data_IF_951668661969
#
_entry.id   IF_951668661969
#
_cell.length_a   1.000
_cell.length_b   1.000
_cell.length_c   1.000
_cell.angle_alpha   90.00
_cell.angle_beta   90.00
_cell.angle_gamma   90.00
#
_symmetry.space_group_name_H-M   'P 1'
#
loop_
_entity.id
_entity.type
_entity.pdbx_description
1 polymer ?
#
# COMPACT_ATOMS: atom_id res chain seq x y z
N UNK A 1 27.94 7.23 -76.04
CA UNK A 1 28.73 7.96 -75.39
C UNK A 1 27.74 8.96 -74.34
N UNK A 2 26.58 9.65 -74.21
CA UNK A 2 25.85 10.47 -73.80
C UNK A 2 25.23 9.43 -72.07
N UNK A 3 25.32 8.29 -72.19
CA UNK A 3 24.89 7.66 -71.11
C UNK A 3 26.90 7.24 -70.16
N UNK A 4 28.07 7.18 -70.40
CA UNK A 4 28.65 7.31 -69.55
C UNK A 4 29.40 8.24 -68.94
N UNK A 5 28.63 9.89 -69.96
CA UNK A 5 29.28 11.18 -69.24
C UNK A 5 28.02 11.27 -68.38
N UNK A 6 27.16 11.07 -68.25
CA UNK A 6 25.68 11.18 -67.49
C UNK A 6 26.38 10.70 -66.32
N UNK A 7 26.44 9.04 -66.43
CA UNK A 7 26.97 8.48 -64.62
C UNK A 7 28.40 8.77 -64.17
N UNK A 8 29.19 9.47 -64.91
CA UNK A 8 30.48 9.84 -64.28
C UNK A 8 30.18 11.28 -63.69
N UNK A 9 29.24 12.27 -64.27
CA UNK A 9 28.20 13.52 -63.65
C UNK A 9 27.62 13.28 -62.36
N UNK A 10 27.26 11.91 -62.45
CA UNK A 10 26.44 11.99 -60.97
C UNK A 10 26.79 11.50 -59.85
N UNK A 11 28.12 10.29 -60.47
CA UNK A 11 28.89 9.86 -59.48
C UNK A 11 27.94 8.94 -58.50
N UNK A 12 26.97 8.53 -58.82
CA UNK A 12 26.05 6.91 -58.31
C UNK A 12 26.67 6.31 -57.32
N UNK A 13 26.81 5.69 -55.86
CA UNK A 13 26.93 4.55 -55.03
C UNK A 13 26.45 3.18 -55.91
N UNK A 14 25.48 3.14 -56.10
CA UNK A 14 24.39 2.16 -56.66
C UNK A 14 24.35 2.06 -58.19
N UNK A 15 24.40 1.47 -59.25
CA UNK A 15 24.28 1.73 -60.27
C UNK A 15 23.62 -0.40 -60.68
N UNK A 16 22.49 0.22 -60.93
CA UNK A 16 21.07 -0.80 -61.41
C UNK A 16 21.06 -0.80 -63.10
N UNK A 17 21.52 -1.77 -64.12
CA UNK A 17 21.20 -1.52 -65.17
C UNK A 17 19.89 -2.12 -65.68
N UNK A 18 19.07 -1.82 -66.02
CA UNK A 18 17.92 -2.27 -66.40
C UNK A 18 17.39 -2.36 -68.19
N UNK A 19 16.27 -2.35 -68.52
CA UNK A 19 15.62 -1.81 -70.11
C UNK A 19 16.81 -2.06 -71.21
N UNK A 20 17.32 -3.11 -71.17
CA UNK A 20 18.59 -3.13 -72.29
C UNK A 20 18.40 -5.16 -72.91
N UNK A 21 18.83 -5.19 -73.90
CA UNK A 21 19.57 -6.47 -74.11
C UNK A 21 20.48 -6.95 -73.32
N UNK A 22 20.41 -8.04 -73.04
CA UNK A 22 21.08 -8.74 -72.14
C UNK A 22 22.56 -8.96 -72.68
N UNK A 23 23.26 -8.80 -73.51
CA UNK A 23 24.58 -8.96 -74.27
C UNK A 23 24.77 -7.65 -74.13
N UNK A 24 24.52 -6.63 -74.21
CA UNK A 24 24.71 -5.24 -74.50
C UNK A 24 24.83 -4.64 -73.13
N UNK A 25 23.47 -5.20 -72.22
CA UNK A 25 23.77 -5.02 -70.85
C UNK A 25 25.07 -5.64 -70.22
N UNK A 26 26.00 -6.91 -70.24
CA UNK A 26 26.44 -7.21 -69.78
C UNK A 26 28.36 -6.59 -70.72
N UNK A 27 28.03 -6.16 -71.69
CA UNK A 27 29.40 -5.21 -72.19
C UNK A 27 29.49 -4.14 -71.46
N UNK A 28 28.26 -3.32 -71.53
CA UNK A 28 28.12 -1.48 -70.46
C UNK A 28 28.43 -2.49 -69.01
N UNK A 29 28.10 -3.40 -68.56
CA UNK A 29 28.54 -3.52 -67.42
C UNK A 29 29.87 -4.09 -67.10
N UNK A 30 30.61 -4.63 -68.19
CA UNK A 30 32.21 -4.66 -67.72
C UNK A 30 32.89 -3.76 -68.36
N UNK A 31 32.67 -2.73 -69.26
CA UNK A 31 32.99 -1.18 -69.31
C UNK A 31 32.64 -0.78 -68.15
N UNK A 32 31.93 -0.32 -67.48
CA UNK A 32 32.10 0.60 -66.13
C UNK A 32 32.97 -0.37 -65.03
N UNK A 33 32.66 -1.65 -64.54
CA UNK A 33 34.25 -2.17 -64.15
C UNK A 33 35.32 -1.74 -63.93
N UNK A 34 35.84 -1.87 -65.51
CA UNK A 34 36.92 -1.39 -65.73
C UNK A 34 37.28 -0.01 -65.56
N UNK A 35 36.29 0.88 -65.68
CA UNK A 35 36.40 2.07 -65.69
C UNK A 35 36.60 2.54 -64.46
N UNK A 36 35.80 1.55 -63.16
CA UNK A 36 36.01 2.46 -61.75
C UNK A 36 36.63 1.42 -60.66
N UNK A 37 37.57 0.44 -61.74
CA UNK A 37 38.56 -0.31 -60.67
C UNK A 37 39.56 0.56 -60.74
N UNK A 38 39.90 1.79 -61.56
CA UNK A 38 40.64 2.14 -61.44
C UNK A 38 41.06 3.89 -59.98
N UNK A 39 39.81 3.85 -59.30
CA UNK A 39 39.37 4.65 -58.68
C UNK A 39 39.79 4.13 -56.73
N UNK A 40 39.69 4.27 -55.93
CA UNK A 40 39.82 3.86 -54.49
C UNK A 40 38.53 3.46 -54.24
N UNK A 41 38.54 2.00 -53.51
CA UNK A 41 37.63 1.22 -53.25
C UNK A 41 36.41 1.82 -52.32
N UNK A 42 36.19 3.10 -52.07
CA UNK A 42 35.46 3.68 -50.89
C UNK A 42 34.81 4.37 -52.32
N UNK A 43 35.14 4.51 -53.24
CA UNK A 43 34.53 5.46 -54.70
C UNK A 43 33.85 4.62 -55.68
N UNK A 44 34.19 3.21 -55.34
CA UNK A 44 33.54 2.11 -56.32
C UNK A 44 31.94 2.51 -56.37
N UNK A 45 31.14 1.97 -56.93
CA UNK A 45 30.29 1.82 -57.27
C UNK A 45 29.64 0.53 -57.57
N UNK A 46 28.71 0.16 -56.74
CA UNK A 46 27.80 -1.17 -56.91
C UNK A 46 27.16 -1.11 -57.92
N UNK A 47 27.86 -2.13 -58.90
CA UNK A 47 27.15 -2.36 -60.12
C UNK A 47 26.52 -3.77 -60.41
N UNK A 48 25.25 -3.83 -60.26
CA UNK A 48 24.32 -4.89 -60.72
C UNK A 48 23.09 -5.02 -62.28
N UNK A 49 22.85 -5.90 -62.91
CA UNK A 49 22.09 -6.02 -63.63
C UNK A 49 21.29 -7.25 -63.39
N UNK A 50 20.22 -6.90 -62.60
CA UNK A 50 19.15 -7.91 -61.99
C UNK A 50 18.11 -8.42 -62.88
N UNK A 51 17.95 -9.77 -63.29
CA UNK A 51 17.04 -10.45 -64.32
C UNK A 51 15.53 -10.09 -63.72
N UNK A 52 14.91 -9.94 -64.56
CA UNK A 52 13.04 -10.04 -63.93
C UNK A 52 13.04 -10.58 -62.94
N UNK A 53 12.10 -9.89 -62.07
CA UNK A 53 11.66 -11.02 -60.31
C UNK A 53 13.13 -11.04 -59.61
N UNK A 54 14.01 -10.64 -60.03
CA UNK A 54 15.26 -10.22 -58.90
C UNK A 54 15.51 -9.09 -58.23
N UNK A 55 15.20 -9.74 -56.68
CA UNK A 55 15.18 -8.27 -56.08
C UNK A 55 16.39 -7.95 -55.39
N UNK A 56 16.51 -6.17 -55.60
CA UNK A 56 18.05 -5.61 -54.96
C UNK A 56 18.21 -5.03 -54.20
N UNK A 57 18.84 -5.41 -52.52
CA UNK A 57 18.80 -4.87 -51.56
C UNK A 57 19.73 -3.97 -51.45
N UNK A 58 19.49 -2.76 -51.15
CA UNK A 58 20.42 -1.92 -51.13
C UNK A 58 20.19 -1.52 -49.41
N UNK A 59 21.53 -1.21 -48.76
CA UNK A 59 21.69 -1.15 -47.45
C UNK A 59 22.43 0.72 -47.25
N UNK A 60 21.08 1.24 -46.87
CA UNK A 60 21.70 2.86 -46.76
C UNK A 60 21.73 2.97 -45.11
N UNK A 61 23.33 3.22 -44.96
CA UNK A 61 23.58 3.78 -43.39
C UNK A 61 22.76 4.81 -43.15
N UNK A 62 22.00 5.17 -42.30
CA UNK A 62 21.06 5.94 -41.81
C UNK A 62 21.81 6.69 -40.76
N UNK A 63 22.46 7.84 -41.08
CA UNK A 63 22.95 8.96 -39.77
C UNK A 63 21.64 9.20 -39.14
N UNK A 64 21.49 8.81 -37.63
CA UNK A 64 20.05 9.79 -37.21
C UNK A 64 21.26 11.03 -36.42
N UNK A 65 20.67 12.01 -36.85
CA UNK A 65 20.64 13.22 -36.29
C UNK A 65 19.81 13.92 -35.42
N UNK A 66 19.94 14.44 -34.05
CA UNK A 66 19.11 15.54 -33.16
C UNK A 66 19.24 16.36 -32.92
N UNK A 67 18.32 17.46 -33.09
CA UNK A 67 18.71 18.65 -32.59
C UNK A 67 18.39 19.02 -31.22
N UNK A 68 19.33 19.49 -30.69
CA UNK A 68 19.22 20.14 -28.97
C UNK A 68 18.29 21.07 -29.81
N UNK A 69 17.54 21.64 -28.10
CA UNK A 69 16.90 22.70 -28.76
C UNK A 69 16.35 23.28 -27.10
N UNK A 70 16.04 24.81 -26.82
CA UNK A 70 15.34 25.42 -25.71
C UNK A 70 16.93 25.75 -24.61
N UNK A 71 16.40 25.02 -23.34
CA UNK A 71 17.51 25.59 -21.96
C UNK A 71 18.78 24.36 -22.37
N UNK A 72 18.47 23.65 -22.89
CA UNK A 72 18.95 22.81 -22.80
C UNK A 72 20.36 22.35 -23.93
N UNK A 73 19.94 23.40 -24.78
CA UNK A 73 20.75 24.26 -25.70
C UNK A 73 21.64 25.63 -25.18
N UNK A 74 21.06 26.12 -24.12
CA UNK A 74 22.05 27.60 -23.85
C UNK A 74 22.72 26.64 -22.39
N UNK A 75 23.77 26.40 -22.78
CA UNK A 75 24.73 26.12 -21.95
C UNK A 75 24.69 27.19 -20.63
N UNK A 76 24.03 26.79 -19.11
CA UNK A 76 24.32 28.18 -18.01
C UNK A 76 26.16 27.86 -17.54
N UNK A 77 26.70 27.25 -17.75
CA UNK A 77 28.16 27.45 -17.34
C UNK A 77 28.71 29.03 -17.54
N UNK A 78 28.20 30.11 -16.95
CA UNK A 78 29.32 30.80 -17.28
C UNK A 78 30.42 31.27 -16.64
N UNK A 79 31.51 30.69 -17.01
CA UNK A 79 32.63 30.46 -16.59
C UNK A 79 33.66 30.22 -17.88
N UNK A 80 33.06 30.05 -18.74
CA UNK A 80 34.47 30.12 -20.34
C UNK A 80 33.20 30.69 -21.30
N UNK A 81 34.48 31.92 -21.44
CA UNK A 81 34.41 32.88 -22.57
C UNK A 81 34.16 31.74 -24.15
N UNK A 82 33.38 31.43 -24.80
CA UNK A 82 33.83 30.63 -25.83
C UNK A 82 32.47 29.38 -25.71
N UNK A 83 31.27 29.79 -25.26
CA UNK A 83 30.62 28.54 -24.65
C UNK A 83 29.64 27.55 -25.90
N UNK A 84 30.39 26.94 -26.29
CA UNK A 84 30.24 25.79 -27.75
C UNK A 84 30.20 24.07 -27.34
N UNK A 85 29.31 23.42 -27.54
CA UNK A 85 29.38 22.25 -26.75
C UNK A 85 30.03 21.36 -27.19
N UNK A 86 31.27 20.51 -26.67
CA UNK A 86 32.64 20.52 -26.84
C UNK A 86 32.33 18.70 -27.11
N UNK A 87 32.75 17.85 -28.04
CA UNK A 87 32.61 16.58 -27.74
C UNK A 87 32.73 15.51 -26.40
N UNK A 88 31.68 14.83 -26.33
CA UNK A 88 31.63 14.25 -24.84
C UNK A 88 31.25 15.16 -24.20
N UNK A 89 30.17 15.84 -23.77
CA UNK A 89 29.85 16.58 -23.11
C UNK A 89 28.53 15.86 -23.06
N UNK A 90 28.06 15.36 -21.48
CA UNK A 90 26.63 14.45 -21.31
C UNK A 90 25.03 15.71 -21.87
N UNK A 91 24.57 15.49 -22.51
CA UNK A 91 23.29 15.67 -22.75
C UNK A 91 22.06 14.91 -22.48
N UNK A 92 21.22 14.94 -20.94
CA UNK A 92 19.88 14.60 -20.60
C UNK A 92 18.93 15.50 -21.49
N UNK A 93 17.85 14.67 -21.77
CA UNK A 93 16.89 15.25 -22.07
C UNK A 93 15.70 14.13 -23.14
N UNK A 94 14.24 14.79 -23.30
CA UNK A 94 13.58 14.21 -23.89
C UNK A 94 13.69 14.06 -25.10
N UNK A 95 14.09 12.85 -26.04
CA UNK A 95 14.10 12.90 -27.43
C UNK A 95 12.53 12.70 -28.28
N UNK A 96 12.30 13.84 -28.82
CA UNK A 96 10.78 13.68 -29.62
C UNK A 96 11.56 13.88 -31.32
N UNK A 97 10.58 11.91 -31.76
CA UNK A 97 10.61 11.98 -33.05
C UNK A 97 9.67 12.26 -33.73
N UNK A 98 9.36 13.18 -34.93
CA UNK A 98 7.99 13.23 -35.84
C UNK A 98 8.88 13.18 -36.76
N UNK A 99 8.37 12.34 -38.17
CA UNK A 99 8.61 12.50 -39.18
C UNK A 99 10.35 12.73 -39.83
N UNK A 100 10.83 11.77 -39.39
CA UNK A 100 12.18 11.80 -39.34
C UNK A 100 13.18 12.86 -38.73
N UNK A 101 12.56 13.81 -38.34
CA UNK A 101 13.31 15.08 -37.45
C UNK A 101 13.35 14.59 -36.16
N UNK A 102 14.48 14.06 -34.97
CA UNK A 102 14.43 14.40 -34.15
C UNK A 102 15.30 15.31 -33.25
N UNK A 103 14.53 15.76 -32.07
CA UNK A 103 14.47 16.93 -31.39
C UNK A 103 14.94 16.39 -29.93
N UNK A 104 15.57 16.96 -28.86
CA UNK A 104 16.02 16.56 -27.66
C UNK A 104 15.59 18.31 -27.13
N UNK A 105 15.04 17.89 -26.03
CA UNK A 105 14.69 19.16 -25.40
C UNK A 105 14.68 18.66 -23.94
N UNK A 106 14.10 19.92 -23.00
CA UNK A 106 14.16 19.45 -21.82
C UNK A 106 12.57 19.17 -21.13
N UNK A 107 11.68 18.67 -20.16
CA UNK A 107 10.70 18.44 -20.03
C UNK A 107 10.24 19.98 -19.83
N UNK A 108 10.37 21.10 -19.34
CA UNK A 108 9.91 22.19 -19.31
C UNK A 108 10.02 22.87 -20.86
N UNK A 109 10.74 22.85 -21.68
CA UNK A 109 10.71 23.16 -23.12
C UNK A 109 9.94 22.54 -23.80
N UNK A 110 9.32 21.49 -23.54
CA UNK A 110 8.22 20.38 -24.19
C UNK A 110 7.31 20.90 -25.12
N UNK A 111 6.39 21.37 -24.30
CA UNK A 111 5.22 22.22 -24.73
C UNK A 111 5.76 23.13 -25.89
N UNK A 112 6.73 24.15 -25.57
CA UNK A 112 7.35 25.09 -26.50
C UNK A 112 7.58 24.77 -28.04
N UNK A 113 8.46 23.53 -28.25
CA UNK A 113 9.19 23.02 -29.42
C UNK A 113 8.19 21.63 -30.19
N UNK A 114 7.10 21.28 -28.97
CA UNK A 114 6.65 20.36 -29.79
C UNK A 114 5.44 20.46 -29.23
N UNK A 115 4.10 20.16 -30.43
CA UNK A 115 3.23 19.55 -29.93
C UNK A 115 2.38 18.78 -28.82
N UNK A 116 3.44 18.64 -28.03
CA UNK A 116 3.08 17.51 -26.72
C UNK A 116 2.35 18.88 -25.79
N UNK A 117 1.34 18.43 -24.97
CA UNK A 117 0.95 19.31 -23.93
C UNK A 117 1.33 18.16 -22.85
N UNK A 118 2.43 19.15 -21.63
CA UNK A 118 2.88 18.47 -20.45
C UNK A 118 1.37 19.03 -19.19
N UNK A 119 1.24 17.59 -18.78
CA UNK A 119 0.36 17.48 -17.65
C UNK A 119 0.48 16.50 -16.79
N UNK A 120 0.43 16.87 -15.09
CA UNK A 120 0.49 15.79 -14.15
C UNK A 120 -0.74 15.52 -13.76
N UNK A 121 -0.73 14.38 -13.24
CA UNK A 121 -2.17 13.67 -12.28
C UNK A 121 -2.32 13.42 -11.45
N UNK A 122 -3.16 14.37 -10.61
CA UNK A 122 -3.19 13.97 -9.07
C UNK A 122 -4.17 13.33 -8.76
N UNK A 123 -4.11 12.40 -7.89
CA UNK A 123 -4.98 11.26 -7.50
C UNK A 123 -5.33 12.15 -5.87
N UNK A 124 -6.82 11.65 -6.11
CA UNK A 124 -7.34 11.58 -4.34
C UNK A 124 -8.42 10.60 -3.82
N UNK A 125 -8.08 10.34 -2.85
CA UNK A 125 -8.48 8.50 -2.02
C UNK A 125 -9.32 9.25 -1.07
N UNK A 126 -10.66 8.60 -0.68
CA UNK A 126 -11.51 8.82 0.83
C UNK A 126 -11.16 7.42 1.07
N UNK A 127 -10.75 7.11 2.19
CA UNK A 127 -10.39 6.03 2.97
C UNK A 127 -11.05 5.74 4.43
N UNK A 128 -12.06 5.02 4.10
CA UNK A 128 -12.60 4.77 5.83
C UNK A 128 -11.62 4.78 6.69
N UNK A 129 -11.81 5.39 7.96
CA UNK A 129 -10.85 5.67 8.99
C UNK A 129 -11.98 5.95 10.16
N UNK A 130 -12.61 5.12 10.75
CA UNK A 130 -13.87 6.00 11.77
C UNK A 130 -13.32 5.83 13.30
N UNK A 131 -12.38 4.60 13.68
CA UNK A 131 -12.05 4.05 15.35
C UNK A 131 -10.89 4.84 15.89
N UNK A 132 -9.96 4.80 14.90
CA UNK A 132 -8.75 4.60 15.25
C UNK A 132 -8.32 6.02 15.26
N UNK A 133 -7.48 6.47 16.53
CA UNK A 133 -6.59 7.29 16.57
C UNK A 133 -5.27 7.76 15.54
N UNK A 134 -4.98 9.15 14.82
CA UNK A 134 -4.08 9.01 14.25
C UNK A 134 -2.50 8.49 14.64
N UNK A 135 -2.51 8.70 16.07
CA UNK A 135 -1.51 8.27 16.69
C UNK A 135 -1.13 6.57 16.16
N UNK A 136 -1.91 6.05 16.11
CA UNK A 136 -2.00 4.55 15.48
C UNK A 136 -1.94 4.40 13.99
N UNK A 137 -1.73 4.96 13.51
CA UNK A 137 -1.80 5.14 11.73
C UNK A 137 -0.04 5.35 12.05
N UNK A 138 0.08 6.64 12.94
CA UNK A 138 1.76 7.26 12.73
C UNK A 138 2.70 6.01 13.37
N UNK A 139 2.02 5.48 13.84
CA UNK A 139 3.31 3.78 14.41
C UNK A 139 3.62 3.28 12.95
N UNK A 140 2.60 2.90 12.74
CA UNK A 140 2.68 1.98 11.41
C UNK A 140 3.29 2.08 10.25
N UNK A 141 3.10 3.97 9.98
CA UNK A 141 3.82 4.13 8.67
C UNK A 141 5.36 4.83 9.06
N UNK A 142 5.40 4.85 10.47
CA UNK A 142 6.78 4.83 10.78
C UNK A 142 7.57 3.82 10.79
N UNK A 143 6.88 2.68 11.14
CA UNK A 143 7.62 1.19 11.08
C UNK A 143 7.87 0.87 9.83
N UNK A 144 7.09 1.14 8.71
CA UNK A 144 7.11 0.97 6.74
C UNK A 144 8.40 1.83 6.01
N UNK A 145 8.24 2.92 6.83
CA UNK A 145 8.43 4.23 6.04
C UNK A 145 9.76 5.39 6.75
N UNK A 146 10.28 5.67 5.93
CA UNK A 146 11.58 6.57 6.47
C UNK A 146 11.32 8.07 6.35
N UNK A 147 11.57 9.21 6.94
CA UNK A 147 11.27 10.42 6.09
C UNK A 147 9.70 10.90 6.26
N UNK A 148 9.11 10.30 7.30
CA UNK A 148 7.70 11.07 7.20
C UNK A 148 7.67 12.24 7.83
N UNK A 149 6.79 13.05 7.44
CA UNK A 149 6.62 14.56 7.85
C UNK A 149 5.22 14.27 8.41
N UNK A 150 5.33 14.97 9.95
CA UNK A 150 4.26 14.98 10.78
C UNK A 150 3.52 16.47 11.25
N UNK A 151 2.94 17.20 10.68
CA UNK A 151 1.75 18.54 10.73
C UNK A 151 0.60 18.48 11.05
N UNK A 152 0.11 19.06 12.25
CA UNK A 152 -0.95 19.51 13.25
C UNK A 152 -1.55 20.51 12.67
N UNK A 153 -2.67 20.42 12.27
CA UNK A 153 -3.67 22.02 12.10
C UNK A 153 -4.41 22.21 13.02
N UNK A 154 -4.77 23.06 13.40
CA UNK A 154 -6.38 23.36 13.81
C UNK A 154 -7.19 24.07 12.93
N UNK A 155 -8.05 23.14 12.69
CA UNK A 155 -9.62 23.95 11.88
C UNK A 155 -9.98 25.39 12.79
N UNK A 156 -9.05 26.68 12.41
CA UNK A 156 -10.26 27.75 12.92
C UNK A 156 -11.24 27.95 11.89
N UNK A 157 -12.76 27.71 12.86
CA UNK A 157 -13.67 27.69 12.41
C UNK A 157 -13.93 29.33 12.11
N UNK A 158 -13.29 30.13 10.92
CA UNK A 158 -13.73 31.39 10.35
C UNK A 158 -14.76 31.30 10.00
N UNK A 159 -16.26 30.51 10.25
CA UNK A 159 -17.35 30.84 9.37
C UNK A 159 -18.85 31.31 10.17
N UNK A 160 -18.30 32.55 10.30
CA UNK A 160 -19.65 33.65 11.06
C UNK A 160 -20.91 32.74 10.33
N UNK A 161 -21.31 31.57 11.25
CA UNK A 161 -22.90 30.90 11.36
C UNK A 161 -23.88 31.65 12.41
N UNK A 162 -24.31 32.75 13.20
CA UNK A 162 -24.89 32.61 13.67
C UNK A 162 -26.58 31.89 13.80
N UNK A 163 -26.16 30.75 15.07
CA UNK A 163 -27.64 30.02 15.40
C UNK A 163 -27.15 28.56 14.88
N UNK A 164 -26.20 27.85 15.71
CA UNK A 164 -26.37 26.48 16.56
C UNK A 164 -26.46 26.35 17.96
N UNK A 165 -27.10 26.43 18.84
CA UNK A 165 -27.40 26.28 19.96
C UNK A 165 -25.87 25.93 20.62
N UNK A 166 -25.99 25.89 22.35
CA UNK A 166 -25.04 26.44 22.69
C UNK A 166 -24.19 25.29 23.89
N UNK A 167 -24.46 23.99 23.14
CA UNK A 167 -23.88 22.74 23.74
C UNK A 167 -22.56 22.07 23.14
N UNK A 168 -22.15 22.28 21.69
CA UNK A 168 -21.62 22.04 20.96
C UNK A 168 -20.10 22.57 20.38
N UNK A 169 -19.80 23.52 20.78
CA UNK A 169 -19.30 24.76 20.72
C UNK A 169 -17.41 24.35 21.02
N UNK A 170 -17.22 23.47 21.76
CA UNK A 170 -15.60 22.99 21.67
C UNK A 170 -15.15 21.75 21.17
N UNK A 171 -15.99 21.29 20.26
CA UNK A 171 -14.85 19.91 19.67
C UNK A 171 -14.32 20.30 18.32
N UNK A 172 -12.92 21.06 18.96
CA UNK A 172 -11.67 21.05 17.99
C UNK A 172 -11.42 20.32 17.24
N UNK A 173 -11.49 19.89 16.17
CA UNK A 173 -11.27 18.89 14.77
C UNK A 173 -9.68 18.43 14.83
N UNK A 174 -8.38 17.90 15.77
CA UNK A 174 -7.39 18.20 15.42
C UNK A 174 -7.35 17.00 13.92
N UNK A 175 -6.79 17.94 13.15
CA UNK A 175 -6.36 17.33 11.91
C UNK A 175 -4.76 16.99 12.18
N UNK A 176 -4.47 16.19 11.60
CA UNK A 176 -3.25 15.29 11.13
C UNK A 176 -2.91 15.39 10.31
N UNK A 177 -2.36 15.84 9.38
CA UNK A 177 -1.59 15.91 7.70
C UNK A 177 0.04 14.67 7.92
N UNK A 178 0.25 13.43 7.47
CA UNK A 178 1.52 13.19 7.12
C UNK A 178 1.49 13.31 5.90
N UNK A 179 2.84 13.54 5.70
CA UNK A 179 3.92 13.86 4.31
C UNK A 179 4.64 12.42 4.26
N UNK A 180 4.47 11.99 2.74
CA UNK A 180 5.56 10.89 2.52
C UNK A 180 6.45 11.11 1.18
N UNK A 181 7.57 10.59 1.11
CA UNK A 181 8.81 10.76 -0.28
C UNK A 181 8.43 11.86 -0.43
N UNK A 182 9.58 13.05 0.50
CA UNK A 182 8.91 14.76 0.18
C UNK A 182 7.82 15.34 -0.10
N UNK A 183 7.09 14.82 1.00
CA UNK A 183 5.65 15.63 0.39
C UNK A 183 4.94 15.50 -0.56
N UNK A 184 5.23 14.71 -1.29
CA UNK A 184 4.54 14.01 -2.91
C UNK A 184 3.23 13.06 -2.51
N UNK A 185 2.89 12.74 -1.27
CA UNK A 185 2.17 12.07 -0.73
C UNK A 185 1.73 12.48 0.43
N UNK A 186 -0.05 12.91 0.83
CA UNK A 186 -0.25 13.46 1.62
C UNK A 186 -1.71 12.81 2.41
N UNK A 187 -1.21 12.15 3.88
CA UNK A 187 -2.20 11.79 4.29
C UNK A 187 -3.07 12.68 5.29
N UNK A 188 -4.32 12.93 5.56
CA UNK A 188 -5.22 13.96 5.93
C UNK A 188 -5.87 13.24 6.81
N UNK A 189 -5.80 13.22 8.17
CA UNK A 189 -7.07 12.33 9.35
C UNK A 189 -7.42 13.58 9.89
N UNK A 190 -8.69 13.30 9.97
CA UNK A 190 -9.20 14.27 10.86
C UNK A 190 -10.64 15.59 10.59
N UNK A 191 -10.08 15.47 9.40
CA UNK A 191 -10.80 16.63 8.47
C UNK A 191 -11.72 15.78 7.97
N UNK A 192 -12.40 15.08 7.77
CA UNK A 192 -13.48 14.43 7.48
C UNK A 192 -13.76 13.38 8.27
N UNK A 193 -14.94 13.54 8.85
CA UNK A 193 -15.04 12.66 10.18
C UNK A 193 -15.20 11.27 9.56
N UNK A 194 -15.10 10.28 10.10
CA UNK A 194 -14.73 8.66 9.92
C UNK A 194 -13.54 8.57 8.14
N UNK A 195 -13.25 9.36 7.53
CA UNK A 195 -12.43 9.09 6.90
C UNK A 195 -10.94 9.99 6.81
N UNK A 196 -10.07 8.94 6.06
CA UNK A 196 -8.85 9.61 5.96
C UNK A 196 -8.77 9.97 4.67
N UNK A 197 -8.43 10.54 4.29
CA UNK A 197 -8.13 11.22 2.82
C UNK A 197 -6.18 11.47 2.50
N UNK A 198 -6.04 10.45 1.25
CA UNK A 198 -5.05 10.12 0.39
C UNK A 198 -4.29 10.65 -0.46
N UNK A 199 -4.01 11.75 -0.77
CA UNK A 199 -3.71 12.88 -1.74
C UNK A 199 -2.17 12.66 -2.38
N UNK A 200 -2.11 12.72 -3.69
CA UNK A 200 -0.62 12.13 -4.40
C UNK A 200 -0.75 12.30 -5.40
N UNK A 201 0.43 12.83 -6.36
CA UNK A 201 0.87 13.14 -7.90
C UNK A 201 1.16 11.78 -8.47
N UNK A 202 0.34 11.18 -8.95
CA UNK A 202 0.54 9.80 -10.11
C UNK A 202 1.88 9.75 -10.85
N UNK A 203 2.43 8.43 -10.29
CA UNK A 203 3.72 7.98 -10.99
C UNK A 203 4.00 6.97 -10.26
N UNK A 204 4.47 5.83 -10.77
CA UNK A 204 4.65 4.40 -10.67
C UNK A 204 5.87 4.33 -9.76
N UNK A 205 6.63 5.15 -8.88
CA UNK A 205 6.70 4.82 -7.14
C UNK A 205 5.78 5.43 -6.42
N UNK A 206 5.13 6.61 -6.91
CA UNK A 206 4.14 7.43 -5.48
C UNK A 206 2.51 6.87 -5.69
N UNK A 207 2.39 6.09 -6.85
CA UNK A 207 1.29 5.06 -7.11
C UNK A 207 1.52 3.68 -5.71
N UNK A 208 2.66 3.06 -5.73
CA UNK A 208 2.99 2.22 -5.11
C UNK A 208 3.24 2.63 -3.49
N UNK A 209 3.37 3.41 -3.31
CA UNK A 209 3.54 4.04 -2.10
C UNK A 209 2.22 4.16 -1.48
N UNK A 210 1.25 5.23 -2.23
CA UNK A 210 -0.05 5.65 -2.16
C UNK A 210 -1.01 4.26 -1.35
N UNK A 211 -0.69 2.89 -2.68
CA UNK A 211 -1.06 1.61 -2.46
C UNK A 211 -0.68 1.12 -0.74
N UNK A 212 0.44 1.01 -0.78
CA UNK A 212 0.95 -0.12 0.70
C UNK A 212 0.02 1.24 1.83
N UNK A 213 0.26 3.01 1.93
CA UNK A 213 -0.19 3.79 2.57
C UNK A 213 -1.89 3.40 2.88
N UNK A 214 -2.46 3.30 2.33
CA UNK A 214 -3.96 2.96 1.78
C UNK A 214 -4.00 1.30 2.65
N UNK A 215 -3.75 0.55 2.15
CA UNK A 215 -3.50 -0.96 3.08
C UNK A 215 -3.03 -0.90 4.37
N UNK A 216 -1.92 0.45 4.79
CA UNK A 216 -1.68 0.79 6.34
C UNK A 216 -2.96 1.13 7.14
N UNK A 217 -3.21 2.18 6.13
CA UNK A 217 -4.86 2.86 6.70
C UNK A 217 -5.67 1.98 7.35
N UNK A 218 -6.24 0.48 6.41
CA UNK A 218 -6.93 -0.82 6.23
C UNK A 218 -6.54 -1.09 7.63
N UNK A 219 -5.09 -1.71 7.71
CA UNK A 219 -4.59 -2.32 8.66
C UNK A 219 -5.10 -1.71 9.84
N UNK A 220 -4.50 -0.26 10.08
CA UNK A 220 -4.53 0.26 11.60
C UNK A 220 -6.01 0.18 12.12
N UNK A 221 -7.38 0.66 10.76
CA UNK A 221 -8.38 0.38 10.95
C UNK A 221 -8.74 -0.92 11.89
N UNK A 222 -8.21 -2.65 10.87
CA UNK A 222 -8.53 -3.94 11.66
C UNK A 222 -7.98 -4.13 12.77
N UNK A 223 -6.88 -3.95 13.06
CA UNK A 223 -5.79 -4.51 13.75
C UNK A 223 -6.49 -4.52 15.52
N UNK A 224 -6.50 -5.05 16.23
CA UNK A 224 -6.85 -5.38 17.35
C UNK A 224 -6.00 -4.43 18.63
N UNK A 225 -5.05 -4.02 18.65
CA UNK A 225 -4.24 -3.18 18.95
C UNK A 225 -4.67 -1.87 18.73
N UNK A 226 -5.61 -1.24 17.63
CA UNK A 226 -6.66 0.01 17.56
C UNK A 226 -7.71 0.06 18.42
N UNK A 227 -8.25 -1.08 18.32
CA UNK A 227 -9.40 -2.05 19.09
C UNK A 227 -9.09 -2.07 20.66
N UNK A 228 -8.28 -2.24 21.10
CA UNK A 228 -7.67 -2.13 22.49
C UNK A 228 -7.13 -0.61 22.78
N UNK A 229 -6.71 -0.01 22.20
CA UNK A 229 -6.29 1.63 22.16
C UNK A 229 -7.24 2.31 22.24
N UNK A 230 -8.62 1.84 21.77
CA UNK A 230 -9.80 2.86 21.65
C UNK A 230 -10.51 2.48 22.63
N UNK A 231 -10.44 1.14 23.12
CA UNK A 231 -11.79 0.91 24.18
C UNK A 231 -11.41 2.06 25.47
N UNK A 232 -12.39 2.84 25.51
CA UNK A 232 -13.28 3.09 26.61
C UNK A 232 -13.83 2.84 27.38
N UNK A 233 -13.87 2.55 28.80
CA UNK A 233 -14.65 1.22 29.47
C UNK A 233 -16.11 2.43 29.93
N UNK A 234 -17.04 2.20 29.17
CA UNK A 234 -18.24 2.93 29.00
C UNK A 234 -18.84 2.63 30.41
N UNK A 235 -19.33 3.83 31.10
CA UNK A 235 -19.96 4.20 31.67
C UNK A 235 -22.14 4.72 31.59
N UNK A 236 -22.91 4.04 31.79
CA UNK A 236 -24.14 4.25 31.37
C UNK A 236 -24.76 4.55 32.38
N UNK A 237 -25.58 5.95 32.47
CA UNK A 237 -26.65 6.44 33.36
C UNK A 237 -28.33 5.55 33.20
N UNK A 238 -28.56 4.84 34.27
CA UNK A 238 -29.61 4.17 33.95
C UNK A 238 -31.09 5.15 34.15
N UNK A 239 -31.72 5.06 33.43
CA UNK A 239 -33.07 5.63 33.03
C UNK A 239 -33.77 4.98 33.86
N UNK A 240 -34.51 5.74 34.94
CA UNK A 240 -35.69 5.17 35.28
C UNK A 240 -37.19 5.50 34.64
N UNK A 241 -38.11 4.69 34.11
CA UNK A 241 -39.02 4.82 33.44
C UNK A 241 -39.93 3.94 34.11
N UNK A 242 -41.25 4.90 34.89
CA UNK A 242 -42.25 4.35 36.07
C UNK A 242 -43.65 4.03 34.93
N UNK A 243 -43.84 3.08 35.19
CA UNK A 243 -45.28 3.08 34.85
C UNK A 243 -45.82 2.91 35.75
N UNK A 244 -47.65 3.40 36.10
CA UNK A 244 -48.37 4.06 36.94
C UNK A 244 -49.08 2.99 37.76
N UNK A 245 -49.34 2.54 38.81
CA UNK A 245 -50.43 3.08 39.59
C UNK A 245 -50.21 2.93 41.31
N UNK A 246 -51.12 3.66 42.01
CA UNK A 246 -51.89 3.81 43.16
C UNK A 246 -51.46 3.99 44.71
N UNK A 247 -51.15 4.78 45.16
CA UNK A 247 -52.09 5.51 46.34
C UNK A 247 -51.02 5.12 47.77
N UNK A 248 -50.24 5.98 48.15
CA UNK A 248 -50.54 6.56 49.48
C UNK A 248 -49.89 6.46 50.58
N UNK A 249 -48.82 7.11 50.64
CA UNK A 249 -48.35 7.74 52.51
C UNK A 249 -47.84 7.28 53.73
N UNK A 250 -46.76 7.33 53.82
CA UNK A 250 -46.12 7.95 54.60
C UNK A 250 -45.21 6.93 55.46
N UNK A 251 -43.76 7.51 55.79
CA UNK A 251 -43.27 6.73 57.05
C UNK A 251 -41.71 5.41 56.43
N UNK A 252 -40.68 5.72 56.50
CA UNK A 252 -39.45 5.72 56.95
C UNK A 252 -38.36 3.96 56.84
N UNK A 253 -37.87 3.56 56.63
CA UNK A 253 -36.61 2.30 56.72
C UNK A 253 -37.22 1.25 55.76
N UNK A 254 -35.89 1.31 54.55
CA UNK A 254 -35.26 0.01 55.05
C UNK A 254 -35.73 -1.22 53.94
N UNK A 255 -35.19 -1.29 53.25
CA UNK A 255 -35.52 -2.65 52.64
C UNK A 255 -34.25 -3.20 50.96
N UNK A 256 -33.15 -3.21 51.01
CA UNK A 256 -32.69 -4.59 50.91
C UNK A 256 -32.50 -4.99 49.61
N UNK A 257 -30.73 -4.92 49.04
CA UNK A 257 -30.37 -5.17 47.88
C UNK A 257 -30.15 -6.84 47.92
N UNK A 258 -30.47 -7.75 47.17
CA UNK A 258 -30.36 -8.66 47.12
C UNK A 258 -29.05 -9.22 46.14
N UNK A 259 -28.19 -9.21 47.17
CA UNK A 259 -26.74 -9.37 46.91
C UNK A 259 -26.41 -10.65 45.88
N UNK A 260 -26.10 -10.69 44.80
CA UNK A 260 -25.78 -11.73 43.58
C UNK A 260 -24.60 -12.06 44.32
N UNK A 261 -23.80 -13.06 44.80
CA UNK A 261 -22.65 -13.31 45.10
C UNK A 261 -21.24 -13.30 44.72
N UNK A 262 -20.54 -12.22 44.76
CA UNK A 262 -19.47 -12.13 44.15
C UNK A 262 -18.35 -13.08 43.46
N UNK A 263 -19.24 -14.48 43.61
CA UNK A 263 -18.59 -15.86 43.44
C UNK A 263 -18.93 -16.23 41.54
N UNK A 264 -20.22 -16.12 41.49
CA UNK A 264 -21.00 -16.29 40.89
C UNK A 264 -20.73 -15.39 39.58
N UNK A 265 -20.75 -14.37 39.87
CA UNK A 265 -19.81 -13.42 39.05
C UNK A 265 -18.19 -13.46 38.44
N UNK A 266 -17.65 -13.95 39.07
CA UNK A 266 -16.37 -14.68 38.78
C UNK A 266 -16.20 -15.92 37.54
N UNK A 267 -16.84 -17.14 38.33
CA UNK A 267 -17.22 -18.29 37.41
C UNK A 267 -18.06 -18.15 35.93
N UNK A 268 -18.68 -16.96 35.73
CA UNK A 268 -19.16 -16.26 34.51
C UNK A 268 -18.25 -16.06 33.98
N UNK A 269 -17.04 -15.15 34.08
CA UNK A 269 -16.16 -14.80 33.50
C UNK A 269 -15.34 -15.51 33.38
N UNK A 270 -14.68 -16.64 33.94
CA UNK A 270 -14.07 -17.69 33.55
C UNK A 270 -14.65 -18.80 32.45
N UNK A 271 -16.04 -18.67 32.48
CA UNK A 271 -16.56 -19.08 31.08
C UNK A 271 -16.57 -18.29 30.24
N UNK A 272 -16.44 -17.06 30.26
CA UNK A 272 -16.11 -16.23 28.80
C UNK A 272 -15.36 -16.19 28.27
N UNK A 273 -14.09 -16.26 29.11
CA UNK A 273 -12.82 -16.23 28.67
C UNK A 273 -12.65 -17.76 28.18
N UNK A 274 -12.83 -18.73 28.39
CA UNK A 274 -12.98 -20.35 28.17
C UNK A 274 -13.78 -19.98 26.26
N UNK A 275 -14.58 -19.92 26.58
CA UNK A 275 -15.24 -19.37 25.11
C UNK A 275 -15.02 -19.22 24.40
N UNK A 276 -14.14 -17.68 24.56
CA UNK A 276 -13.21 -17.08 23.50
C UNK A 276 -12.49 -17.78 22.87
N UNK A 277 -11.35 -18.62 23.61
CA UNK A 277 -10.39 -19.24 23.72
C UNK A 277 -10.52 -20.56 22.56
N UNK A 278 -11.94 -21.29 23.13
CA UNK A 278 -12.08 -22.98 22.67
C UNK A 278 -13.51 -22.87 22.15
N UNK A 279 -13.71 -23.88 21.15
CA UNK A 279 -15.04 -23.50 19.99
C UNK A 279 -16.04 -24.02 20.88
N UNK A 280 -15.85 -25.68 21.81
CA UNK A 280 -16.91 -25.91 22.53
C UNK A 280 -16.41 -26.13 24.19
N UNK A 281 -17.15 -25.24 25.00
CA UNK A 281 -17.03 -25.27 26.27
C UNK A 281 -18.47 -25.94 26.95
N UNK A 282 -18.84 -26.67 27.43
CA UNK A 282 -19.83 -26.76 27.99
C UNK A 282 -19.73 -26.12 29.91
N UNK A 283 -20.22 -26.40 30.59
CA UNK A 283 -20.08 -25.55 32.00
C UNK A 283 -21.34 -25.95 33.07
N UNK A 284 -21.00 -26.58 34.09
CA UNK A 284 -22.02 -27.06 35.14
C UNK A 284 -21.40 -25.74 36.37
N UNK A 285 -22.67 -25.14 36.66
CA UNK A 285 -22.21 -24.27 38.00
C UNK A 285 -22.75 -25.06 39.39
N UNK A 286 -22.29 -25.44 40.24
CA UNK A 286 -22.94 -25.91 41.16
C UNK A 286 -22.12 -25.21 42.44
N UNK A 287 -22.73 -23.94 42.60
CA UNK A 287 -22.85 -22.83 43.80
C UNK A 287 -21.65 -22.05 43.87
N UNK A 288 -20.22 -21.92 44.76
CA UNK A 288 -19.00 -21.52 44.53
C UNK A 288 -18.10 -22.35 43.79
N UNK A 289 -18.86 -23.79 43.03
CA UNK A 289 -18.15 -24.37 42.40
C UNK A 289 -18.40 -24.18 40.60
N UNK A 290 -17.33 -25.04 39.85
CA UNK A 290 -17.64 -25.29 38.50
C UNK A 290 -16.97 -25.86 37.95
N UNK A 291 -17.73 -26.76 37.03
CA UNK A 291 -16.81 -27.85 35.92
C UNK A 291 -16.86 -27.26 34.55
N UNK A 292 -15.68 -27.10 33.90
CA UNK A 292 -15.67 -26.60 32.55
C UNK A 292 -15.19 -28.02 31.48
N UNK A 293 -15.96 -28.36 30.46
CA UNK A 293 -15.52 -29.52 29.63
C UNK A 293 -15.32 -28.73 28.55
N UNK A 294 -13.80 -29.10 28.10
CA UNK A 294 -13.69 -28.29 26.54
C UNK A 294 -13.63 -29.75 25.73
N UNK A 295 -13.84 -29.43 24.44
CA UNK A 295 -13.67 -31.01 23.52
C UNK A 295 -13.49 -30.13 22.25
N UNK A 296 -12.06 -30.59 22.05
CA UNK A 296 -11.41 -30.39 20.63
C UNK A 296 -11.40 -31.31 19.78
N UNK A 297 -11.17 -30.77 18.00
CA UNK A 297 -11.55 -31.80 17.04
C UNK A 297 -10.35 -31.71 16.54
N UNK A 298 -8.98 -31.03 17.17
CA UNK A 298 -7.46 -31.18 16.31
C UNK A 298 -6.92 -32.18 16.70
N UNK A 299 -6.30 -33.40 15.40
CA UNK A 299 -5.82 -34.44 15.63
C UNK A 299 -4.08 -34.36 15.31
N UNK A 300 -3.72 -35.08 15.85
CA UNK A 300 -1.89 -35.08 15.77
C UNK A 300 -1.15 -33.65 16.09
N UNK A 301 -0.54 -33.79 17.40
CA UNK A 301 0.90 -33.48 17.47
C UNK A 301 1.26 -34.18 18.83
N UNK A 302 0.49 -34.55 19.74
CA UNK A 302 1.14 -35.64 21.00
C UNK A 302 0.73 -37.05 20.71
N UNK A 303 1.55 -37.68 20.24
CA UNK A 303 1.91 -39.54 20.14
C UNK A 303 1.08 -39.78 20.79
N UNK A 304 0.15 -39.69 21.61
CA UNK A 304 -0.70 -40.70 22.10
C UNK A 304 -2.28 -40.13 21.60
N UNK A 305 -2.66 -41.11 21.43
CA UNK A 305 -4.35 -41.57 20.66
C UNK A 305 -5.17 -41.46 19.73
N UNK A 306 -5.13 -42.64 19.04
CA UNK A 306 -5.39 -42.81 17.73
C UNK A 306 -6.33 -41.91 17.00
N UNK A 307 -6.96 -42.23 15.53
CA UNK A 307 -6.66 -41.27 14.73
C UNK A 307 -8.50 -40.63 14.95
N UNK A 308 -9.09 -40.95 15.34
CA UNK A 308 -10.72 -40.27 15.72
C UNK A 308 -11.04 -40.01 17.48
N UNK A 309 -9.88 -39.83 18.27
CA UNK A 309 -10.42 -39.70 19.26
C UNK A 309 -10.62 -37.78 19.55
N UNK A 310 -11.69 -37.70 20.31
CA UNK A 310 -12.20 -36.23 20.73
C UNK A 310 -11.80 -36.32 22.08
N UNK A 311 -10.67 -35.15 22.02
CA UNK A 311 -10.00 -34.82 23.19
C UNK A 311 -11.05 -34.12 24.04
N UNK A 312 -10.75 -34.28 25.42
CA UNK A 312 -11.53 -34.06 26.57
C UNK A 312 -10.65 -33.39 27.15
N UNK A 313 -11.19 -32.08 27.82
CA UNK A 313 -10.09 -30.90 29.26
C UNK A 313 -11.47 -30.55 30.12
N UNK A 314 -11.26 -31.52 31.51
CA UNK A 314 -12.03 -31.40 32.66
C UNK A 314 -11.37 -29.90 32.82
N UNK A 315 -12.01 -28.91 33.23
CA UNK A 315 -11.55 -27.81 34.04
C UNK A 315 -12.30 -27.89 35.36
N UNK A 316 -11.93 -27.61 36.85
CA UNK A 316 -12.83 -27.80 38.17
C UNK A 316 -12.34 -27.05 38.68
N UNK A 317 -12.87 -25.73 38.72
CA UNK A 317 -13.19 -24.28 39.43
C UNK A 317 -13.65 -24.24 41.16
N UNK A 318 -13.22 -24.24 42.03
CA UNK A 318 -13.73 -24.02 43.71
C UNK A 318 -13.25 -23.30 44.42
N UNK A 319 -14.18 -22.33 45.08
CA UNK A 319 -13.82 -21.05 45.49
C UNK A 319 -14.29 -21.73 47.34
N UNK A 320 -13.14 -21.50 47.82
CA UNK A 320 -12.60 -21.82 49.19
C UNK A 320 -14.53 -21.03 50.24
N UNK A 321 -14.63 -19.73 49.36
CA UNK A 321 -15.63 -18.83 50.40
C UNK A 321 -16.27 -17.83 49.38
N UNK A 322 -17.37 -17.60 50.06
CA UNK A 322 -18.76 -16.75 49.40
C UNK A 322 -17.81 -15.57 48.67
N UNK A 323 -16.75 -15.06 49.30
CA UNK A 323 -15.95 -13.78 49.46
C UNK A 323 -14.67 -13.93 47.28
N UNK A 324 -15.03 -14.92 46.90
CA UNK A 324 -14.22 -15.16 45.95
C UNK A 324 -12.80 -14.97 45.60
N UNK A 325 -12.13 -15.14 46.80
CA UNK A 325 -10.35 -14.65 46.77
C UNK A 325 -9.52 -15.32 46.51
N UNK A 326 -9.71 -16.70 46.82
CA UNK A 326 -8.87 -17.91 46.54
C UNK A 326 -9.36 -18.80 45.97
N UNK A 327 -9.24 -19.58 44.56
CA UNK A 327 -9.71 -20.52 44.01
C UNK A 327 -8.71 -21.73 44.02
N UNK A 328 -9.07 -22.98 43.95
CA UNK A 328 -8.69 -23.94 43.89
C UNK A 328 -8.64 -24.60 42.29
N UNK A 329 -8.01 -24.37 41.32
CA UNK A 329 -8.28 -24.78 39.89
C UNK A 329 -7.65 -26.11 39.29
N UNK A 330 -8.48 -27.36 39.28
CA UNK A 330 -7.24 -28.34 38.88
C UNK A 330 -8.33 -28.74 37.52
N UNK A 331 -6.99 -29.15 36.32
CA UNK A 331 -7.35 -29.17 35.20
C UNK A 331 -6.74 -30.93 34.61
N UNK A 332 -7.63 -31.85 34.01
CA UNK A 332 -7.34 -32.51 34.21
C UNK A 332 -7.53 -32.79 32.55
N UNK A 333 -6.63 -33.57 31.55
CA UNK A 333 -6.63 -33.74 30.41
C UNK A 333 -5.93 -34.70 29.93
N UNK A 334 -6.19 -35.30 29.10
CA UNK A 334 -5.53 -36.71 28.58
C UNK A 334 -3.83 -35.88 27.53
N UNK A 335 -4.19 -35.05 27.30
CA UNK A 335 -3.63 -34.27 25.95
C UNK A 335 -2.60 -32.63 26.79
N UNK A 336 -1.05 -33.49 27.05
CA UNK A 336 -0.27 -32.60 27.53
C UNK A 336 -0.08 -30.89 27.10
N UNK A 337 -0.44 -31.20 25.69
CA UNK A 337 -0.53 -29.33 24.98
C UNK A 337 -1.65 -28.54 25.35
N UNK A 338 -2.74 -29.03 25.22
CA UNK A 338 -3.87 -28.89 25.74
C UNK A 338 -3.72 -28.54 26.87
N UNK A 339 -3.73 -29.40 27.89
CA UNK A 339 -3.78 -28.60 29.64
C UNK A 339 -2.50 -27.65 29.45
N UNK A 340 -1.56 -27.63 28.76
CA UNK A 340 -0.87 -26.05 29.07
C UNK A 340 -0.91 -25.26 28.16
N UNK A 341 -2.03 -24.94 27.23
CA UNK A 341 -2.70 -23.92 26.45
C UNK A 341 -3.68 -23.50 27.71
N UNK A 342 -4.66 -24.72 28.23
CA UNK A 342 -5.79 -24.37 29.16
C UNK A 342 -5.43 -23.46 30.62
N UNK A 343 -4.06 -24.04 31.06
CA UNK A 343 -3.38 -23.72 32.00
C UNK A 343 -3.07 -22.24 31.89
N UNK A 344 -2.46 -22.13 30.56
CA UNK A 344 -1.22 -20.50 30.11
C UNK A 344 -2.15 -19.65 30.59
N UNK A 345 -3.63 -20.02 29.62
CA UNK A 345 -5.09 -19.22 29.78
C UNK A 345 -5.22 -18.83 30.56
N UNK A 346 -5.67 -19.87 31.70
CA UNK A 346 -6.17 -19.49 33.61
C UNK A 346 -5.43 -18.45 33.92
N UNK A 347 -3.90 -18.91 34.25
CA UNK A 347 -2.60 -18.27 34.90
C UNK A 347 -2.82 -16.74 33.96
N UNK A 348 -2.85 -16.11 32.84
CA UNK A 348 -3.14 -15.06 32.57
C UNK A 348 -4.63 -14.50 32.65
N UNK A 349 -5.32 -15.22 33.06
CA UNK A 349 -6.21 -14.49 33.79
C UNK A 349 -6.21 -14.35 35.19
N UNK A 350 -5.92 -15.06 35.70
CA UNK A 350 -5.50 -14.80 37.32
C UNK A 350 -4.66 -13.40 37.57
N UNK A 351 -3.48 -13.32 36.04
CA UNK A 351 -2.68 -11.86 36.47
C UNK A 351 -3.17 -10.44 35.75
N UNK A 352 -4.22 -10.79 34.91
CA UNK A 352 -5.24 -9.56 34.85
C UNK A 352 -6.56 -8.94 35.32
N UNK A 353 -6.99 -10.29 36.32
CA UNK A 353 -8.15 -9.57 37.39
C UNK A 353 -6.98 -9.73 38.79
N UNK A 354 -6.95 -8.71 39.80
CA UNK A 354 -6.25 -8.82 40.73
C UNK A 354 -6.18 -10.27 41.50
N UNK A 355 -5.22 -10.15 42.19
CA UNK A 355 -4.29 -11.61 42.41
C UNK A 355 -5.54 -13.17 42.82
N UNK A 356 -5.63 -13.67 41.87
CA UNK A 356 -5.78 -15.29 42.12
C UNK A 356 -4.45 -16.36 42.77
N UNK A 357 -4.21 -16.35 43.48
CA UNK A 357 -2.61 -17.26 43.88
C UNK A 357 -3.37 -18.70 43.95
N UNK A 358 -2.28 -19.30 42.70
CA UNK A 358 -2.82 -20.92 42.10
C UNK A 358 -1.86 -21.18 43.13
N UNK A 359 -2.17 -22.57 43.33
CA UNK A 359 -1.21 -23.90 44.10
C UNK A 359 -0.99 -24.57 43.20
N UNK A 360 -0.45 -24.96 42.75
CA UNK A 360 0.04 -26.20 41.95
C UNK A 360 -0.46 -27.46 42.61
#
# INVERSE_FOLDING_TARGET
VQNRSFITQVDPKHIILVHGQKDEMGRLKSALLIQYRQLAKNKQPTITMPPNLQEVKLKFPRRRSAKVMGTLAENKDDNNDGNKPKEGDQVNGILVTHNFSSKIVSAEDLSTYTPLRVGSVSSKLYVPFSVVAATTFEVFVNEMFTGITKREEEENNNDNEENKNDDDKNKRTKITVFGLNDDQIKVTIGKTRGSAIVEWEASPANDVIADATVALLMQAQGSIASIRMTSQPCRHPRSDDDDVDDIDNNNKRAKTEEETTTTESRLRLIRDTLRDQFNLVETVLEGNAATYEITTDCGLESGSVGEDGILTCTVNVEFDNDLGHDAQITVECIDKKLANNVHECLQNLAKAAAPIPFIS
#
